data_IF_147908180453
#
_entry.id   IF_147908180453
#
_cell.length_a   1.000
_cell.length_b   1.000
_cell.length_c   1.000
_cell.angle_alpha   90.00
_cell.angle_beta   90.00
_cell.angle_gamma   90.00
#
_symmetry.space_group_name_H-M   'P 1'
#
loop_
_entity.id
_entity.type
_entity.pdbx_description
1 polymer ?
#
# COMPACT_ATOMS: atom_id res chain seq x y z
N UNK A 1 -10.29 -10.64 3.53
CA UNK A 1 -9.14 -9.77 3.26
C UNK A 1 -8.71 -10.00 2.08
N UNK A 2 -7.60 -9.14 1.81
CA UNK A 2 -7.18 -9.04 0.37
C UNK A 2 -5.94 -9.39 0.06
N UNK A 3 -5.96 -11.10 -0.38
CA UNK A 3 -4.66 -11.39 -0.59
C UNK A 3 -3.62 -10.99 -0.89
N UNK A 4 -3.59 -9.82 -2.47
CA UNK A 4 -2.87 -9.13 -2.82
C UNK A 4 -1.95 -7.73 -1.99
N UNK A 5 -1.88 -7.90 -0.63
CA UNK A 5 -1.43 -7.40 0.37
C UNK A 5 -0.58 -8.49 1.09
N UNK A 6 -0.93 -9.75 1.34
CA UNK A 6 0.21 -10.60 1.84
C UNK A 6 1.43 -10.60 1.34
N UNK A 7 2.33 -10.88 2.38
CA UNK A 7 3.75 -10.82 1.92
C UNK A 7 4.05 -11.65 1.54
N UNK A 8 4.91 -11.85 0.27
CA UNK A 8 5.17 -13.08 -0.96
C UNK A 8 4.28 -14.07 -1.61
N UNK A 9 3.13 -12.67 -1.62
CA UNK A 9 2.08 -12.98 -2.93
C UNK A 9 2.27 -12.67 -3.89
N UNK A 10 2.23 -13.38 -5.50
CA UNK A 10 2.54 -13.02 -6.18
C UNK A 10 1.67 -13.94 -7.55
N UNK A 11 1.36 -13.55 -8.55
CA UNK A 11 0.93 -14.40 -9.92
C UNK A 11 1.71 -14.53 -11.03
N UNK A 12 2.97 -14.28 -10.48
CA UNK A 12 4.37 -14.31 -11.41
C UNK A 12 4.94 -15.79 -11.32
N UNK A 13 5.43 -16.38 -12.47
CA UNK A 13 6.07 -17.07 -11.72
C UNK A 13 7.58 -17.53 -11.03
N UNK A 14 7.75 -18.10 -10.78
CA UNK A 14 9.17 -18.61 -9.65
C UNK A 14 9.98 -17.94 -10.10
N UNK A 15 11.24 -17.12 -9.16
CA UNK A 15 12.15 -16.41 -9.56
C UNK A 15 12.10 -14.86 -10.21
N UNK A 16 10.56 -14.81 -10.40
CA UNK A 16 10.33 -13.69 -11.27
C UNK A 16 10.35 -12.53 -10.44
N UNK A 17 10.35 -12.34 -9.06
CA UNK A 17 10.03 -11.52 -8.03
C UNK A 17 10.01 -11.86 -6.87
N UNK A 18 9.73 -11.39 -5.74
CA UNK A 18 9.98 -11.94 -4.09
C UNK A 18 8.24 -11.74 -4.08
N UNK A 19 7.41 -11.00 -4.24
CA UNK A 19 6.31 -10.57 -4.02
C UNK A 19 5.76 -10.05 -2.67
N UNK A 20 7.12 -8.80 -2.95
CA UNK A 20 6.76 -8.17 -1.48
C UNK A 20 6.90 -6.62 -1.45
N UNK A 21 6.67 -6.13 -3.06
CA UNK A 21 6.47 -5.02 -3.53
C UNK A 21 5.27 -4.06 -2.72
N UNK A 22 3.95 -4.52 -3.18
CA UNK A 22 2.74 -4.56 -2.43
C UNK A 22 2.35 -4.43 -1.23
N UNK A 23 2.90 -5.33 -0.34
CA UNK A 23 3.06 -5.59 1.34
C UNK A 23 3.76 -4.43 1.56
N UNK A 24 4.94 -4.06 1.26
CA UNK A 24 5.60 -2.51 1.25
C UNK A 24 4.92 -1.29 1.34
N UNK A 25 4.39 -1.62 0.38
CA UNK A 25 3.40 -0.30 -0.10
C UNK A 25 2.19 0.16 0.75
N UNK A 26 2.07 -1.13 0.90
CA UNK A 26 0.62 -0.91 2.25
C UNK A 26 1.45 -0.64 3.67
N UNK A 27 1.98 -0.97 3.87
CA UNK A 27 2.80 -0.53 5.60
C UNK A 27 3.19 0.44 5.38
N UNK A 28 3.70 1.46 4.15
CA UNK A 28 4.50 2.73 4.00
C UNK A 28 2.93 3.99 4.28
N UNK A 29 1.90 3.00 3.19
CA UNK A 29 0.71 3.71 3.46
C UNK A 29 0.20 4.02 4.62
N UNK A 30 0.06 3.16 5.80
CA UNK A 30 -0.55 3.17 6.59
C UNK A 30 0.35 3.73 7.56
N UNK A 31 1.64 3.80 8.00
CA UNK A 31 2.72 3.99 8.69
C UNK A 31 2.44 5.64 8.48
N UNK A 32 2.35 6.33 6.91
CA UNK A 32 2.08 7.82 6.91
C UNK A 32 1.08 8.07 7.17
N UNK A 33 -0.20 7.66 7.66
CA UNK A 33 -1.50 7.52 8.24
C UNK A 33 -2.45 7.76 6.79
N UNK A 34 -2.41 7.07 5.38
CA UNK A 34 -2.65 7.22 4.61
C UNK A 34 -3.76 6.10 4.24
N UNK A 35 -4.21 6.02 3.48
CA UNK A 35 -5.12 4.77 2.87
C UNK A 35 -5.19 4.46 1.39
N UNK A 36 -5.64 3.27 0.86
CA UNK A 36 -4.63 2.81 -0.45
C UNK A 36 -5.94 1.92 -0.53
N UNK A 37 -6.62 2.48 -1.48
CA UNK A 37 -8.14 1.64 -2.42
C UNK A 37 -7.18 0.94 -3.89
N UNK A 38 -8.20 0.24 -4.11
CA UNK A 38 -7.58 -0.66 -5.69
C UNK A 38 -9.03 -0.73 -6.40
N UNK A 39 -9.47 -0.06 -7.52
CA UNK A 39 -10.34 -0.23 -8.66
C UNK A 39 -9.38 -0.79 -9.65
N UNK A 40 -10.28 -1.94 -10.20
CA UNK A 40 -9.78 -2.71 -10.81
C UNK A 40 -11.01 -3.39 -12.08
N UNK A 41 -11.24 -3.56 -13.13
CA UNK A 41 -11.63 -3.97 -14.39
C UNK A 41 -10.79 -4.85 -15.01
N UNK A 42 -11.16 -6.00 -15.25
CA UNK A 42 -10.62 -7.17 -16.73
C UNK A 42 -10.86 -6.47 -17.50
N UNK A 43 -9.71 -6.87 -18.59
CA UNK A 43 -9.03 -5.89 -19.80
C UNK A 43 -9.24 -4.28 -19.92
N UNK A 44 -9.87 -4.17 -18.55
CA UNK A 44 -9.30 -2.22 -18.60
C UNK A 44 -8.26 -1.64 -18.14
N UNK A 45 -7.60 -2.53 -16.49
CA UNK A 45 -6.62 -2.23 -16.17
C UNK A 45 -7.29 -1.72 -14.73
N UNK A 46 -6.33 -1.45 -14.15
CA UNK A 46 -6.10 -1.38 -12.59
C UNK A 46 -5.24 -0.40 -11.85
N UNK A 47 -6.21 0.82 -11.15
CA UNK A 47 -5.42 1.93 -10.46
C UNK A 47 -5.79 1.66 -9.09
N UNK A 48 -4.86 2.07 -8.36
CA UNK A 48 -4.34 2.09 -6.90
C UNK A 48 -4.73 3.64 -6.32
N UNK A 49 -5.37 3.86 -5.80
CA UNK A 49 -5.72 5.19 -5.24
C UNK A 49 -4.68 5.45 -3.83
N UNK A 50 -4.08 6.44 -3.73
CA UNK A 50 -3.30 6.52 -2.38
C UNK A 50 -3.88 7.55 -1.94
N UNK A 51 -4.02 7.99 -0.52
CA UNK A 51 -4.90 9.28 -0.10
C UNK A 51 -3.93 9.59 1.09
N UNK A 52 -3.85 10.65 1.45
CA UNK A 52 -2.61 11.09 2.46
C UNK A 52 -3.07 12.06 3.24
N UNK A 53 -2.68 12.52 4.99
CA UNK A 53 -3.09 14.00 5.01
C UNK A 53 -2.04 15.20 4.16
N UNK A 54 -2.80 16.38 3.97
CA UNK A 54 -2.57 17.18 3.16
C UNK A 54 -1.13 17.75 4.26
N UNK A 55 -1.37 18.26 5.25
CA UNK A 55 -0.07 18.18 6.21
C UNK A 55 0.05 17.11 7.28
N UNK A 56 1.27 16.90 7.98
CA UNK A 56 1.84 16.08 9.30
C UNK A 56 1.08 16.12 10.18
N UNK A 57 0.31 15.53 10.69
CA UNK A 57 -0.36 15.83 12.03
C UNK A 57 0.18 16.65 12.72
N UNK A 58 0.28 17.74 13.46
CA UNK A 58 0.80 18.71 14.88
C UNK A 58 1.11 17.78 16.03
N UNK A 59 0.27 17.33 16.26
CA UNK A 59 0.49 16.39 17.73
C UNK A 59 1.69 15.23 17.43
N UNK A 60 1.90 15.27 16.68
CA UNK A 60 3.24 13.94 16.65
C UNK A 60 4.65 14.73 16.81
N UNK A 61 4.59 15.90 16.09
CA UNK A 61 5.39 16.67 16.74
C UNK A 61 5.52 17.24 18.39
N UNK A 62 4.41 17.33 19.10
CA UNK A 62 4.42 17.48 20.37
C UNK A 62 4.96 16.43 21.38
N UNK A 63 4.10 15.58 20.73
CA UNK A 63 4.50 14.05 21.87
C UNK A 63 5.95 13.60 21.84
N UNK A 64 6.82 14.15 20.85
CA UNK A 64 8.50 14.13 20.78
C UNK A 64 9.27 15.25 21.60
N UNK A 65 8.68 16.26 22.32
CA UNK A 65 8.77 17.03 22.92
C UNK A 65 8.88 17.26 24.31
#
# INVERSE_FOLDING_TARGET
MKKIYDPFFTTKEQGQGTGLGLNIVHQLVLKYEGTIDVSTREGKGTTFSLTFPATASRLWQLALA
#
